data_IF_648230025322
#
_entry.id   IF_648230025322
#
_cell.length_a   1.000
_cell.length_b   1.000
_cell.length_c   1.000
_cell.angle_alpha   90.00
_cell.angle_beta   90.00
_cell.angle_gamma   90.00
#
_symmetry.space_group_name_H-M   'P 1'
#
loop_
_entity.id
_entity.type
_entity.pdbx_description
1 polymer ?
#
# COMPACT_ATOMS: atom_id res chain seq x y z
N UNK A 1 -57.89 25.15 -24.76
CA UNK A 1 -57.71 24.29 -23.19
C UNK A 1 -56.81 23.13 -23.25
N UNK A 2 -55.58 22.77 -23.69
CA UNK A 2 -54.45 22.61 -22.74
C UNK A 2 -54.56 21.60 -21.94
N UNK A 3 -54.22 20.13 -21.78
CA UNK A 3 -53.27 19.76 -20.60
C UNK A 3 -52.11 19.28 -21.00
N UNK A 4 -51.11 19.64 -21.49
CA UNK A 4 -50.20 19.44 -20.43
C UNK A 4 -49.14 17.74 -20.79
N UNK A 5 -48.07 17.75 -21.62
CA UNK A 5 -47.11 16.44 -21.71
C UNK A 5 -46.31 16.44 -20.71
N UNK A 6 -46.42 15.81 -19.72
CA UNK A 6 -45.50 15.20 -18.76
C UNK A 6 -43.90 14.24 -19.35
N UNK A 7 -43.00 15.61 -19.31
CA UNK A 7 -41.65 14.58 -19.25
C UNK A 7 -41.18 14.05 -18.37
N UNK A 8 -40.55 12.93 -18.32
CA UNK A 8 -40.53 11.76 -17.45
C UNK A 8 -38.52 12.01 -17.78
N UNK A 9 -37.81 13.44 -16.87
CA UNK A 9 -36.46 13.11 -16.72
C UNK A 9 -36.03 11.52 -16.26
N UNK A 10 -35.55 10.95 -16.49
CA UNK A 10 -34.80 9.79 -16.03
C UNK A 10 -33.38 10.58 -15.43
N UNK A 11 -32.97 10.61 -14.33
CA UNK A 11 -32.12 11.01 -13.63
C UNK A 11 -30.93 9.26 -13.67
N UNK A 12 -30.22 9.13 -14.58
CA UNK A 12 -29.10 8.23 -14.35
C UNK A 12 -28.01 8.65 -12.96
N UNK A 13 -28.47 7.67 -12.11
CA UNK A 13 -27.79 8.22 -10.76
C UNK A 13 -26.37 6.99 -11.06
N UNK A 14 -25.34 7.75 -11.57
CA UNK A 14 -23.55 7.32 -11.75
C UNK A 14 -23.73 6.61 -10.49
N UNK A 15 -23.86 5.82 -10.05
CA UNK A 15 -22.97 4.81 -8.98
C UNK A 15 -21.74 5.21 -9.07
N UNK A 16 -20.96 6.49 -8.61
CA UNK A 16 -19.83 6.63 -8.76
C UNK A 16 -19.41 5.55 -7.36
N UNK A 17 -18.26 4.66 -7.59
CA UNK A 17 -17.57 3.67 -7.27
C UNK A 17 -16.68 4.58 -6.04
N UNK A 18 -17.25 4.54 -5.06
CA UNK A 18 -15.62 5.53 -3.92
C UNK A 18 -14.66 4.61 -4.18
N UNK A 19 -14.82 3.19 -4.56
CA UNK A 19 -12.73 2.85 -5.08
C UNK A 19 -13.24 3.10 -5.94
N UNK A 20 -12.96 5.05 -5.92
CA UNK A 20 -12.00 5.81 -6.86
C UNK A 20 -10.46 5.06 -7.06
N UNK A 21 -10.68 4.23 -7.72
CA UNK A 21 -9.01 3.72 -8.54
C UNK A 21 -8.06 4.44 -7.80
N UNK A 22 -7.09 4.10 -6.72
CA UNK A 22 -5.89 4.64 -6.34
C UNK A 22 -5.00 4.17 -7.51
N UNK A 23 -4.19 4.97 -7.47
CA UNK A 23 -3.23 4.89 -8.65
C UNK A 23 -2.32 3.37 -8.50
N UNK A 24 -2.22 2.76 -9.34
CA UNK A 24 -1.36 1.26 -8.79
C UNK A 24 0.08 2.26 -8.84
N UNK A 25 0.71 1.96 -8.07
CA UNK A 25 2.00 2.54 -8.15
C UNK A 25 3.58 2.17 -8.09
N UNK A 26 4.56 1.76 -8.06
CA UNK A 26 5.74 0.86 -8.19
C UNK A 26 6.49 1.42 -7.18
N UNK A 27 6.67 0.65 -5.63
CA UNK A 27 6.92 0.81 -4.75
C UNK A 27 8.39 -0.31 -4.61
N UNK A 28 9.54 0.08 -4.04
CA UNK A 28 10.73 -0.05 -3.62
C UNK A 28 10.97 -0.32 -2.01
N UNK A 29 11.43 -0.95 -1.65
CA UNK A 29 12.14 -1.23 -0.24
C UNK A 29 11.50 -2.76 0.46
N UNK A 30 11.27 -2.30 1.86
CA UNK A 30 10.50 -3.18 2.61
C UNK A 30 9.69 -2.91 2.76
N UNK A 31 8.94 -4.06 2.80
CA UNK A 31 7.29 -4.49 2.89
C UNK A 31 7.39 -5.80 3.79
N UNK A 32 6.12 -5.81 4.18
CA UNK A 32 6.06 -6.85 5.30
C UNK A 32 4.48 -7.12 5.40
N UNK A 33 3.71 -8.63 6.12
CA UNK A 33 2.88 -9.02 6.07
C UNK A 33 2.00 -8.17 7.18
N UNK A 34 2.75 -7.31 8.02
CA UNK A 34 2.10 -6.78 8.92
C UNK A 34 2.47 -5.81 9.66
N UNK A 35 1.67 -4.83 10.00
CA UNK A 35 2.67 -3.73 11.13
C UNK A 35 3.41 -3.85 11.77
N UNK A 36 3.20 -4.85 12.82
CA UNK A 36 4.07 -5.31 13.99
C UNK A 36 5.27 -5.98 13.45
N UNK A 37 5.27 -6.83 12.36
CA UNK A 37 6.54 -7.26 12.13
C UNK A 37 7.13 -5.88 11.23
N UNK A 38 6.58 -4.78 10.75
CA UNK A 38 7.39 -4.09 10.01
C UNK A 38 8.06 -2.75 11.10
N UNK A 39 7.00 -2.88 12.13
CA UNK A 39 7.46 -2.17 13.68
C UNK A 39 8.96 -2.94 14.25
N UNK A 40 8.67 -3.81 13.69
CA UNK A 40 10.31 -4.77 14.61
C UNK A 40 11.52 -4.69 14.04
N UNK A 41 11.06 -4.57 12.48
CA UNK A 41 12.12 -3.94 11.76
C UNK A 41 12.96 -2.55 11.88
N UNK A 42 11.51 -1.80 11.71
CA UNK A 42 12.34 -0.42 11.88
C UNK A 42 12.95 0.32 13.28
N UNK A 43 12.27 -0.73 14.19
CA UNK A 43 13.10 -0.23 15.88
C UNK A 43 14.71 -0.81 15.67
N UNK A 44 15.06 -2.08 14.78
CA UNK A 44 16.36 -2.51 14.34
C UNK A 44 17.04 -1.85 13.50
N UNK A 45 15.75 -1.26 12.15
CA UNK A 45 16.68 -0.45 11.50
C UNK A 45 17.94 0.77 11.91
N UNK A 46 16.60 1.57 12.95
CA UNK A 46 16.66 2.61 13.55
C UNK A 46 17.80 2.42 15.14
N UNK A 47 18.01 1.49 15.01
CA UNK A 47 19.50 1.27 15.99
C UNK A 47 20.85 0.78 15.40
N UNK A 48 21.02 0.85 13.70
CA UNK A 48 22.16 0.48 13.29
C UNK A 48 22.11 -0.58 12.71
N UNK A 49 21.12 -1.54 12.83
CA UNK A 49 21.63 -2.99 12.25
C UNK A 49 21.11 -3.16 10.59
N UNK A 50 21.53 -4.16 10.28
CA UNK A 50 22.23 -4.19 8.97
C UNK A 50 20.99 -5.24 8.58
N UNK A 51 20.26 -4.62 7.72
CA UNK A 51 19.11 -5.21 6.76
C UNK A 51 18.60 -6.77 6.67
N UNK A 52 19.85 -6.92 6.08
CA UNK A 52 19.99 -8.79 6.04
C UNK A 52 20.11 -9.52 7.07
N UNK A 53 20.39 -9.06 8.41
CA UNK A 53 20.69 -9.90 9.29
C UNK A 53 19.11 -9.86 10.07
N UNK A 54 18.40 -8.19 10.15
CA UNK A 54 17.01 -8.15 10.62
C UNK A 54 16.02 -8.80 9.64
N UNK A 55 16.41 -9.21 8.42
CA UNK A 55 15.25 -10.26 7.91
C UNK A 55 15.76 -11.68 7.91
N UNK A 56 16.78 -11.74 8.23
CA UNK A 56 17.12 -13.42 8.44
C UNK A 56 16.52 -13.61 9.89
N UNK A 57 16.54 -12.71 10.94
CA UNK A 57 15.80 -12.89 12.50
C UNK A 57 13.98 -12.87 12.06
N UNK A 58 13.34 -11.82 11.27
CA UNK A 58 12.45 -12.09 11.40
C UNK A 58 11.74 -13.24 10.59
N UNK A 59 12.01 -13.43 9.58
CA UNK A 59 11.81 -14.69 8.72
C UNK A 59 12.19 -15.95 8.79
N UNK A 60 12.81 -16.45 10.08
CA UNK A 60 13.40 -17.21 10.43
C UNK A 60 12.64 -18.73 10.23
N UNK A 61 11.41 -18.26 10.71
CA UNK A 61 10.08 -19.27 10.30
C UNK A 61 8.81 -19.30 9.49
N UNK A 62 9.21 -18.18 9.05
CA UNK A 62 8.03 -17.67 7.87
C UNK A 62 8.87 -16.60 7.34
N UNK A 63 8.40 -16.38 5.88
CA UNK A 63 8.70 -15.13 5.34
C UNK A 63 7.36 -14.05 5.55
N UNK A 64 7.68 -13.52 6.50
CA UNK A 64 6.99 -12.18 6.61
C UNK A 64 7.21 -10.70 6.30
N UNK A 65 8.60 -10.63 6.28
CA UNK A 65 9.42 -9.58 5.43
C UNK A 65 10.22 -9.72 3.99
N UNK A 66 10.11 -8.58 3.27
CA UNK A 66 11.04 -9.01 1.97
C UNK A 66 11.27 -7.63 1.90
N UNK A 67 12.48 -7.34 1.13
CA UNK A 67 13.02 -6.17 1.18
C UNK A 67 13.28 -6.57 -0.90
N UNK A 68 11.90 -5.83 -1.22
CA UNK A 68 12.35 -5.04 -2.57
C UNK A 68 13.41 -3.98 -3.09
N UNK A 69 14.74 -4.67 -3.12
CA UNK A 69 15.22 -3.81 -4.21
C UNK A 69 15.79 -3.73 -5.26
N UNK A 70 15.66 -4.69 -6.13
CA UNK A 70 15.88 -5.06 -7.40
C UNK A 70 14.19 -5.41 -8.31
N UNK A 71 13.09 -5.24 -7.23
CA UNK A 71 11.84 -5.39 -7.95
C UNK A 71 11.29 -4.37 -7.62
N UNK A 72 10.02 -3.92 -7.88
CA UNK A 72 8.80 -3.07 -7.52
C UNK A 72 7.77 -3.80 -7.53
N UNK A 73 7.12 -3.58 -6.19
CA UNK A 73 5.90 -4.04 -5.78
C UNK A 73 5.14 -2.81 -6.29
N UNK A 74 3.88 -3.32 -7.05
CA UNK A 74 2.74 -2.66 -7.53
C UNK A 74 1.80 -2.68 -6.47
N UNK A 75 1.56 -1.27 -6.02
CA UNK A 75 1.08 -1.05 -4.80
C UNK A 75 -0.56 -0.12 -5.28
N UNK A 76 -2.04 -0.76 -4.51
CA UNK A 76 -3.26 0.33 -4.60
C UNK A 76 -3.38 0.94 -3.26
N UNK A 77 -4.09 1.67 -3.06
CA UNK A 77 -4.81 2.05 -1.92
C UNK A 77 -4.31 2.18 -0.76
N UNK A 78 -3.00 2.85 -0.77
CA UNK A 78 -2.00 3.17 0.37
C UNK A 78 -2.89 3.82 1.19
N UNK A 79 -2.96 3.33 2.52
CA UNK A 79 -3.40 4.03 3.91
C UNK A 79 -2.11 4.48 4.73
N UNK A 80 -2.04 5.86 4.90
CA UNK A 80 -1.32 6.14 6.26
C UNK A 80 -1.08 5.83 7.44
N UNK A 81 -0.56 4.89 8.22
CA UNK A 81 -0.72 4.31 9.31
C UNK A 81 0.58 5.36 10.68
N UNK A 82 0.66 6.55 9.83
CA UNK A 82 0.73 7.16 10.83
C UNK A 82 2.67 7.49 10.86
N UNK A 83 3.50 7.95 11.85
CA UNK A 83 5.06 7.86 11.92
C UNK A 83 5.38 6.82 13.07
N UNK A 84 6.65 6.41 12.78
CA UNK A 84 7.63 5.40 13.86
C UNK A 84 8.28 6.61 14.14
N UNK A 85 7.75 6.81 15.52
CA UNK A 85 7.91 8.13 16.49
C UNK A 85 7.82 9.27 15.92
N UNK A 86 8.40 10.73 16.56
CA UNK A 86 8.27 11.71 16.42
C UNK A 86 8.78 12.22 14.87
N UNK A 87 9.55 11.82 14.24
CA UNK A 87 10.57 12.36 13.63
C UNK A 87 11.26 10.71 12.32
N UNK A 88 10.18 9.83 12.58
CA UNK A 88 10.87 8.85 11.59
C UNK A 88 10.20 8.66 10.64
N UNK A 89 10.46 7.44 9.65
CA UNK A 89 9.62 7.58 8.12
C UNK A 89 7.80 7.03 9.00
N UNK A 90 7.64 7.09 7.51
CA UNK A 90 5.86 7.48 7.61
C UNK A 90 5.67 5.91 7.29
N UNK A 91 4.67 5.06 7.83
CA UNK A 91 4.34 3.67 7.99
C UNK A 91 2.99 3.88 6.72
N UNK A 92 2.70 2.89 5.86
CA UNK A 92 1.82 2.65 5.21
C UNK A 92 1.30 1.07 5.33
N UNK A 93 -0.58 0.88 4.87
CA UNK A 93 -0.79 -0.28 4.70
C UNK A 93 -1.57 0.10 3.13
N UNK A 94 -1.22 -1.32 2.28
CA UNK A 94 -1.61 -0.97 0.93
C UNK A 94 -1.76 -2.37 0.48
N UNK A 95 -2.41 -2.62 -0.61
CA UNK A 95 -2.84 -3.70 -1.55
C UNK A 95 -2.34 -4.28 -2.68
N UNK A 96 -0.81 -5.10 -2.15
CA UNK A 96 -0.20 -5.45 -3.51
C UNK A 96 -0.69 -6.65 -4.48
N UNK A 97 -0.52 -5.62 -5.79
CA UNK A 97 -1.62 -6.38 -6.95
C UNK A 97 -1.16 -6.89 -7.87
N UNK A 98 0.59 -6.70 -8.37
CA UNK A 98 1.63 -7.21 -9.00
C UNK A 98 3.20 -6.60 -8.67
N UNK A 99 3.89 -7.54 -9.16
CA UNK A 99 5.01 -7.93 -8.99
C UNK A 99 5.73 -7.38 -10.38
N UNK A 100 6.71 -6.24 -10.66
CA UNK A 100 7.34 -5.74 -11.64
C UNK A 100 8.93 -6.50 -11.15
N UNK A 101 9.05 -7.11 -12.61
CA UNK A 101 10.55 -7.64 -12.80
C UNK A 101 11.36 -6.90 -14.11
N UNK A 102 11.85 -5.72 -14.22
CA UNK A 102 13.01 -5.65 -15.41
C UNK A 102 10.70 -4.72 -15.74
N UNK A 103 10.95 -5.52 -17.04
CA UNK A 103 9.72 -5.12 -18.23
C UNK A 103 8.84 -5.55 -17.64
N UNK A 104 8.47 -7.11 -16.80
CA UNK A 104 7.94 -7.78 -17.09
C UNK A 104 7.07 -7.74 -15.36
N UNK A 105 5.92 -7.77 -15.56
CA UNK A 105 4.55 -7.25 -14.60
C UNK A 105 3.81 -8.36 -14.61
N UNK A 106 3.72 -9.27 -13.34
CA UNK A 106 3.47 -10.71 -12.76
C UNK A 106 2.25 -9.87 -11.75
N UNK A 107 1.10 -10.79 -12.21
CA UNK A 107 0.13 -10.10 -11.33
C UNK A 107 -0.11 -11.20 -9.94
N UNK A 108 -0.32 -10.81 -8.96
CA UNK A 108 -0.62 -11.32 -7.76
C UNK A 108 -2.28 -11.66 -7.67
N UNK A 109 -2.79 -12.81 -7.25
CA UNK A 109 -3.89 -13.39 -7.43
C UNK A 109 -3.96 -14.75 -6.06
N UNK A 110 -4.68 -14.16 -4.51
CA UNK A 110 -6.08 -12.78 -4.33
C UNK A 110 -4.75 -11.68 -4.36
N UNK A 111 -4.68 -10.98 -4.43
CA UNK A 111 -4.34 -9.52 -4.16
C UNK A 111 -4.02 -9.57 -2.08
N UNK A 112 -2.34 -9.09 -2.12
CA UNK A 112 -2.57 -9.16 -0.77
C UNK A 112 -1.91 -8.11 0.18
N UNK A 113 -2.57 -7.87 1.52
CA UNK A 113 -2.10 -6.45 1.79
C UNK A 113 -0.61 -6.45 2.47
N UNK A 114 -0.30 -5.53 2.54
CA UNK A 114 0.91 -4.97 2.87
C UNK A 114 1.37 -4.22 3.56
N UNK A 115 2.77 -3.95 4.20
CA UNK A 115 3.07 -3.47 4.78
C UNK A 115 4.46 -2.48 4.59
N UNK A 116 4.81 -1.30 5.10
CA UNK A 116 5.62 -0.75 3.94
C UNK A 116 5.91 0.40 5.25
N UNK A 117 7.21 1.21 4.79
CA UNK A 117 7.65 2.41 5.44
C UNK A 117 8.28 3.53 4.23
N UNK A 118 8.20 4.78 4.30
CA UNK A 118 8.53 5.68 3.29
C UNK A 118 9.45 6.85 4.48
N UNK A 119 10.62 7.72 3.85
CA UNK A 119 11.05 8.93 4.54
C UNK A 119 10.44 9.84 3.91
N UNK A 120 9.84 10.08 2.79
CA UNK A 120 8.71 11.17 2.16
C UNK A 120 7.17 10.65 1.73
N UNK A 121 6.41 11.31 2.35
CA UNK A 121 4.88 11.20 2.19
C UNK A 121 4.41 10.54 0.56
N UNK A 122 2.78 9.68 0.62
CA UNK A 122 2.57 9.76 -0.61
C UNK A 122 1.56 10.55 -0.89
N UNK A 123 1.70 11.91 -1.01
CA UNK A 123 0.12 12.34 -1.51
C UNK A 123 -0.79 12.07 -1.36
N UNK A 124 -1.36 11.48 -1.87
CA UNK A 124 -2.52 10.59 -1.99
C UNK A 124 -3.21 9.31 -1.33
N UNK A 125 -1.86 9.52 -0.22
CA UNK A 125 -2.21 8.05 0.90
C UNK A 125 -3.62 8.73 1.90
N UNK A 126 -4.48 7.69 1.75
CA UNK A 126 -6.30 7.88 2.59
C UNK A 126 -4.90 7.96 4.04
N UNK A 127 -5.65 8.53 5.27
CA UNK A 127 -5.33 8.62 6.14
C UNK A 127 -6.45 7.22 7.15
N UNK A 128 -5.70 6.33 7.74
CA UNK A 128 -6.30 5.79 8.88
C UNK A 128 -6.91 6.58 9.97
N UNK A 129 -8.35 6.19 9.95
CA UNK A 129 -9.08 7.39 10.89
C UNK A 129 -9.42 7.28 12.16
#
# INVERSE_FOLDING_TARGET
MKIETAALVAMSVLATDPLAESPAQPLRGLFCASEAHLDAALIRYQAGENMAVILAQLNEFEQVCTLADRISYIVTAPIALGRAGSSGPFKYRAILVAVQVGANLRQIEPPVAVFFFREMPIENAAMET
#
